data_IF_182087799916
#
_entry.id   IF_182087799916
#
_cell.length_a   1.000
_cell.length_b   1.000
_cell.length_c   1.000
_cell.angle_alpha   90.00
_cell.angle_beta   90.00
_cell.angle_gamma   90.00
#
_symmetry.space_group_name_H-M   'P 1'
#
loop_
_entity.id
_entity.type
_entity.pdbx_description
1 polymer ?
#
# COMPACT_ATOMS: atom_id res chain seq x y z
N UNK A 1 -19.35 23.25 -19.01
CA UNK A 1 -18.34 22.06 -18.30
C UNK A 1 -18.84 21.17 -18.07
N UNK A 2 -19.44 20.32 -19.38
CA UNK A 2 -20.47 18.86 -18.69
C UNK A 2 -19.90 17.63 -19.45
N UNK A 3 -18.90 17.48 -19.82
CA UNK A 3 -18.07 16.21 -20.74
C UNK A 3 -16.85 15.72 -19.94
N UNK A 4 -17.10 14.45 -20.12
CA UNK A 4 -15.37 13.74 -19.82
C UNK A 4 -14.05 14.59 -20.45
N UNK A 5 -14.73 15.08 -21.97
CA UNK A 5 -13.61 15.58 -22.48
C UNK A 5 -13.65 17.17 -22.04
N UNK A 6 -14.21 18.15 -21.41
CA UNK A 6 -14.57 19.43 -20.62
C UNK A 6 -13.41 19.12 -19.31
N UNK A 7 -14.09 17.92 -18.76
CA UNK A 7 -13.68 17.84 -16.81
C UNK A 7 -12.11 17.43 -16.98
N UNK A 8 -11.19 16.76 -18.55
CA UNK A 8 -10.06 16.28 -18.06
C UNK A 8 -9.81 17.66 -18.23
N UNK A 9 -9.83 18.52 -19.58
CA UNK A 9 -9.34 20.11 -20.03
C UNK A 9 -9.24 20.61 -18.25
N UNK A 10 -10.43 20.93 -17.74
CA UNK A 10 -10.31 21.57 -16.11
C UNK A 10 -9.37 21.27 -15.51
N UNK A 11 -9.22 19.85 -15.63
CA UNK A 11 -8.15 19.10 -14.55
C UNK A 11 -6.57 19.54 -14.60
N UNK A 12 -6.26 19.39 -16.00
CA UNK A 12 -5.11 19.61 -16.89
C UNK A 12 -4.67 21.04 -16.21
N UNK A 13 -5.90 22.16 -16.57
CA UNK A 13 -5.56 23.07 -16.38
C UNK A 13 -5.29 23.67 -14.47
N UNK A 14 -6.37 23.16 -13.88
CA UNK A 14 -5.94 23.17 -12.74
C UNK A 14 -4.59 22.59 -11.71
N UNK A 15 -4.45 21.06 -12.15
CA UNK A 15 -3.43 21.03 -12.07
C UNK A 15 -1.28 20.72 -12.20
N UNK A 16 -1.59 21.23 -13.90
CA UNK A 16 -0.50 21.60 -14.83
C UNK A 16 0.77 22.31 -13.37
N UNK A 17 0.79 22.88 -12.46
CA UNK A 17 1.59 23.38 -11.71
C UNK A 17 2.19 22.22 -10.33
N UNK A 18 1.35 20.97 -10.00
CA UNK A 18 1.64 20.62 -9.39
C UNK A 18 2.19 18.59 -9.87
N UNK A 19 1.22 18.12 -10.88
CA UNK A 19 1.51 17.08 -11.60
C UNK A 19 1.90 17.43 -13.17
N UNK A 20 2.43 16.15 -13.73
CA UNK A 20 2.24 16.14 -15.23
C UNK A 20 1.23 15.95 -16.23
N UNK A 21 1.29 16.03 -17.16
CA UNK A 21 0.35 15.91 -17.97
C UNK A 21 -0.61 14.29 -18.05
N UNK A 22 0.87 13.78 -18.14
CA UNK A 22 0.46 12.13 -17.97
C UNK A 22 0.09 11.36 -16.28
N UNK A 23 0.44 11.99 -15.43
CA UNK A 23 -0.21 12.11 -14.22
C UNK A 23 -1.77 12.40 -13.81
N UNK A 24 -1.73 13.18 -14.67
CA UNK A 24 -3.09 14.20 -14.72
C UNK A 24 -4.62 13.24 -15.21
N UNK A 25 -3.94 12.61 -17.02
CA UNK A 25 -4.66 11.83 -17.44
C UNK A 25 -4.84 10.68 -16.71
N UNK A 26 -3.81 10.11 -16.22
CA UNK A 26 -3.84 8.72 -15.07
C UNK A 26 -5.13 8.62 -14.34
N UNK A 27 -4.93 9.97 -13.11
CA UNK A 27 -5.76 10.01 -12.28
C UNK A 27 -7.07 10.69 -12.82
N UNK A 28 -7.44 11.29 -13.98
CA UNK A 28 -8.56 11.77 -14.76
C UNK A 28 -9.32 10.26 -14.61
N UNK A 29 -8.93 9.19 -15.34
CA UNK A 29 -8.90 7.59 -15.80
C UNK A 29 -9.47 7.05 -14.36
N UNK A 30 -8.74 7.22 -13.02
CA UNK A 30 -8.82 6.46 -12.08
C UNK A 30 -9.98 6.99 -11.53
N UNK A 31 -10.62 8.30 -11.53
CA UNK A 31 -11.66 9.49 -11.19
C UNK A 31 -12.70 8.31 -12.06
N UNK A 32 -12.83 8.19 -13.49
CA UNK A 32 -13.89 8.01 -14.68
C UNK A 32 -14.09 6.45 -13.91
N UNK A 33 -13.09 5.53 -13.65
CA UNK A 33 -13.02 3.86 -13.53
C UNK A 33 -14.12 3.97 -12.31
N UNK A 34 -13.43 4.46 -11.40
CA UNK A 34 -13.86 4.30 -9.81
C UNK A 34 -15.14 4.92 -9.71
N UNK A 35 -15.67 6.06 -9.97
CA UNK A 35 -17.06 6.78 -9.80
C UNK A 35 -18.37 6.66 -11.45
N UNK A 36 -17.84 6.45 -12.16
CA UNK A 36 -18.68 6.25 -13.14
C UNK A 36 -18.78 4.50 -13.59
N UNK A 37 -17.44 3.82 -13.01
CA UNK A 37 -17.70 2.46 -13.50
C UNK A 37 -17.50 2.22 -14.83
N UNK A 38 -16.75 3.20 -15.44
CA UNK A 38 -16.84 3.41 -16.63
C UNK A 38 -15.32 2.22 -17.01
N UNK A 39 -14.98 1.60 -18.56
CA UNK A 39 -13.88 1.12 -18.87
C UNK A 39 -12.86 2.29 -19.52
N UNK A 40 -11.99 2.05 -19.57
CA UNK A 40 -10.85 2.47 -21.00
C UNK A 40 -11.67 2.96 -22.09
N UNK A 41 -12.09 1.82 -22.62
CA UNK A 41 -13.44 2.18 -23.91
C UNK A 41 -14.38 3.20 -23.72
N UNK A 42 -14.84 2.73 -22.45
CA UNK A 42 -16.45 3.59 -22.63
C UNK A 42 -15.84 5.07 -21.88
N UNK A 43 -14.63 5.64 -21.39
CA UNK A 43 -13.67 6.98 -21.31
C UNK A 43 -13.94 7.22 -22.66
N UNK A 44 -13.35 6.51 -23.59
CA UNK A 44 -12.77 6.57 -25.00
C UNK A 44 -13.91 7.39 -26.09
N UNK A 45 -15.21 5.90 -26.03
CA UNK A 45 -16.13 6.42 -26.78
C UNK A 45 -17.15 7.75 -26.34
N UNK A 46 -17.33 7.66 -24.83
CA UNK A 46 -18.37 8.46 -24.63
C UNK A 46 -17.62 9.57 -23.75
N UNK A 47 -16.51 10.17 -24.54
CA UNK A 47 -16.04 11.59 -24.10
C UNK A 47 -16.58 12.75 -24.40
N UNK A 48 -17.64 13.01 -24.99
CA UNK A 48 -18.72 13.99 -25.52
C UNK A 48 -20.02 13.77 -24.86
N UNK A 49 -20.08 12.68 -23.94
CA UNK A 49 -21.20 12.35 -23.09
C UNK A 49 -21.82 13.60 -22.30
N UNK A 50 -22.74 13.84 -22.19
CA UNK A 50 -23.22 14.87 -20.68
C UNK A 50 -23.42 14.45 -19.90
N UNK A 51 -22.47 14.52 -18.63
CA UNK A 51 -22.32 13.98 -17.91
C UNK A 51 -23.26 14.68 -16.39
N UNK A 52 -23.82 13.69 -15.71
CA UNK A 52 -24.86 14.19 -13.90
C UNK A 52 -24.04 15.58 -13.72
N UNK A 53 -24.90 16.54 -13.25
CA UNK A 53 -23.91 17.94 -12.15
C UNK A 53 -23.80 16.95 -11.13
N UNK A 54 -24.35 15.62 -10.33
CA UNK A 54 -23.71 15.29 -9.30
C UNK A 54 -22.72 14.58 -9.68
N UNK A 55 -21.91 14.16 -10.72
CA UNK A 55 -20.36 13.75 -10.17
C UNK A 55 -19.59 15.16 -11.01
N UNK A 56 -20.25 15.82 -11.94
CA UNK A 56 -19.81 17.27 -12.25
C UNK A 56 -18.93 17.96 -10.87
N UNK A 57 -19.74 17.64 -9.79
CA UNK A 57 -19.70 18.43 -8.72
C UNK A 57 -18.56 17.55 -8.16
N UNK A 58 -18.78 16.46 -7.88
CA UNK A 58 -17.83 15.65 -7.16
C UNK A 58 -16.14 15.46 -7.78
N UNK A 59 -16.35 15.73 -8.89
CA UNK A 59 -14.89 15.99 -9.84
C UNK A 59 -14.24 17.04 -9.68
N UNK A 60 -15.11 17.86 -9.48
CA UNK A 60 -14.44 19.95 -9.38
C UNK A 60 -14.03 19.45 -7.76
N UNK A 61 -14.69 18.97 -6.84
CA UNK A 61 -13.95 18.53 -5.34
C UNK A 61 -12.90 17.60 -5.56
N UNK A 62 -13.01 16.34 -6.17
CA UNK A 62 -11.33 15.98 -5.55
C UNK A 62 -10.11 16.38 -6.55
N UNK A 63 -10.31 17.50 -7.81
CA UNK A 63 -9.72 18.36 -8.13
C UNK A 63 -9.08 19.10 -7.78
N UNK A 64 -9.79 19.94 -6.36
CA UNK A 64 -9.57 20.49 -5.55
C UNK A 64 -8.90 20.03 -4.25
N UNK A 65 -8.76 18.70 -3.74
CA UNK A 65 -8.21 17.96 -3.07
C UNK A 65 -7.00 17.75 -3.44
N UNK A 66 -7.46 17.22 -4.66
CA UNK A 66 -5.07 17.00 -5.34
C UNK A 66 -4.42 18.22 -5.42
N UNK A 67 -5.42 19.64 -5.90
CA UNK A 67 -4.32 20.54 -5.79
C UNK A 67 -4.27 21.04 -4.57
N UNK A 68 -4.52 20.37 -3.29
CA UNK A 68 -4.24 20.80 -1.70
C UNK A 68 -3.09 20.04 -1.54
N UNK A 69 -2.52 18.72 -2.31
CA UNK A 69 -1.52 17.87 -1.94
C UNK A 69 -1.98 16.42 -1.79
N UNK A 70 -3.68 16.47 -1.76
CA UNK A 70 -4.19 15.30 -0.78
C UNK A 70 -3.99 13.61 -2.02
N UNK A 71 -3.44 12.54 -1.28
CA UNK A 71 -3.50 11.71 -2.68
C UNK A 71 -4.48 10.93 -2.96
N UNK A 72 -4.63 10.75 -4.42
CA UNK A 72 -6.10 10.12 -5.46
C UNK A 72 -6.54 9.24 -4.76
N UNK A 73 -6.04 8.52 -3.82
CA UNK A 73 -6.25 7.04 -2.88
C UNK A 73 -7.38 7.40 -1.77
N UNK A 74 -6.59 8.52 -1.01
CA UNK A 74 -7.55 8.61 0.09
C UNK A 74 -8.47 9.59 -0.21
N UNK A 75 -8.43 10.37 -1.52
CA UNK A 75 -9.38 11.08 -1.83
C UNK A 75 -10.50 9.97 -1.95
N UNK A 76 -9.87 8.81 -2.52
CA UNK A 76 -11.23 7.82 -3.25
C UNK A 76 -11.84 6.96 -2.16
N UNK A 77 -10.81 6.91 -1.44
CA UNK A 77 -10.84 5.94 -0.02
C UNK A 77 -10.62 4.86 -0.64
N UNK A 78 -9.53 4.19 -1.57
CA UNK A 78 -9.60 2.94 -1.94
C UNK A 78 -9.07 3.02 -2.96
N UNK A 79 -7.72 1.48 -2.82
CA UNK A 79 -7.18 1.11 -4.25
C UNK A 79 -6.85 0.42 -4.94
N UNK A 80 -6.41 0.05 -5.97
CA UNK A 80 -6.31 -1.14 -6.53
C UNK A 80 -4.72 -2.09 -5.98
N UNK A 81 -4.60 -3.15 -5.65
CA UNK A 81 -3.25 -3.86 -5.71
C UNK A 81 -3.29 -5.08 -5.95
N UNK A 82 -2.52 -5.89 -6.68
CA UNK A 82 -2.27 -7.54 -7.08
C UNK A 82 -4.02 -7.97 -7.10
N UNK A 83 -4.60 -7.13 -8.39
CA UNK A 83 -5.40 -7.37 -8.42
C UNK A 83 -7.25 -7.34 -7.75
N UNK A 84 -6.62 -6.93 -6.17
CA UNK A 84 -8.00 -7.05 -5.28
C UNK A 84 -8.04 -5.19 -5.02
N UNK A 85 -9.04 -5.07 -4.42
CA UNK A 85 -9.46 -3.69 -4.03
C UNK A 85 -9.10 -3.97 -2.43
N UNK A 86 -8.60 -2.32 -1.98
CA UNK A 86 -8.29 -2.13 -0.44
C UNK A 86 -8.76 -0.25 -0.47
N UNK A 87 -9.23 -0.30 0.67
CA UNK A 87 -9.72 0.59 1.44
C UNK A 87 -8.28 1.38 2.20
N UNK A 88 -8.00 2.70 1.83
CA UNK A 88 -7.01 3.34 1.83
C UNK A 88 -7.45 4.86 2.75
N UNK A 89 -6.91 4.89 3.49
CA UNK A 89 -6.63 6.00 4.84
C UNK A 89 -5.55 6.30 5.20
N UNK A 90 -5.28 7.34 5.81
CA UNK A 90 -4.30 8.13 6.04
C UNK A 90 -3.26 7.26 7.05
N UNK A 91 -3.88 6.29 7.31
CA UNK A 91 -3.77 5.26 8.91
C UNK A 91 -2.32 3.88 8.51
N UNK A 92 -2.24 4.20 7.46
CA UNK A 92 -1.74 2.97 6.87
C UNK A 92 -0.76 3.69 5.21
N UNK A 93 0.55 3.39 4.76
CA UNK A 93 1.09 3.12 3.77
C UNK A 93 -0.09 3.19 2.65
N UNK A 94 -0.07 3.81 1.33
CA UNK A 94 -0.78 3.38 0.04
C UNK A 94 0.04 2.23 -0.75
N UNK A 95 -0.80 1.03 -0.70
CA UNK A 95 0.17 -0.17 -1.81
C UNK A 95 0.78 0.35 -3.04
N UNK A 96 1.93 0.24 -2.69
CA UNK A 96 3.07 0.78 -4.08
C UNK A 96 3.42 -0.57 -5.18
N UNK A 97 3.07 -0.03 -6.00
CA UNK A 97 3.56 -1.30 -7.64
C UNK A 97 4.11 -1.96 -7.42
N UNK A 98 5.38 -1.40 -6.95
CA UNK A 98 6.85 -2.65 -6.92
C UNK A 98 6.48 -3.25 -5.77
N UNK A 99 5.47 -3.11 -4.98
CA UNK A 99 5.30 -4.07 -3.60
C UNK A 99 4.65 -5.42 -4.09
N UNK A 100 3.62 -5.48 -5.59
CA UNK A 100 3.23 -6.29 -5.73
C UNK A 100 4.21 -7.44 -6.61
N UNK A 101 5.35 -7.27 -6.74
CA UNK A 101 6.68 -8.11 -7.09
C UNK A 101 6.99 -8.88 -6.06
N UNK A 102 7.25 -8.14 -5.00
CA UNK A 102 7.55 -8.72 -3.48
C UNK A 102 6.33 -10.41 -3.37
N UNK A 103 4.63 -9.80 -3.54
CA UNK A 103 3.84 -10.61 -3.56
C UNK A 103 3.99 -11.57 -4.46
N UNK A 104 4.29 -11.86 -5.51
CA UNK A 104 4.49 -12.40 -7.01
C UNK A 104 5.26 -13.77 -6.08
N UNK A 105 6.64 -12.89 -5.72
CA UNK A 105 7.82 -13.72 -5.69
C UNK A 105 7.28 -14.79 -3.83
N UNK A 106 6.92 -13.93 -3.24
CA UNK A 106 6.90 -14.82 -1.81
C UNK A 106 5.69 -16.00 -2.33
N UNK A 107 4.80 -15.56 -3.09
CA UNK A 107 3.97 -16.58 -3.87
C UNK A 107 3.73 -17.78 -4.25
N UNK A 108 5.23 -17.67 -4.96
CA UNK A 108 6.04 -19.14 -5.80
C UNK A 108 6.08 -20.00 -4.42
N UNK A 109 6.53 -19.61 -3.01
CA UNK A 109 7.17 -20.54 -2.21
C UNK A 109 6.07 -20.96 -1.04
N UNK A 110 4.73 -20.23 -1.11
CA UNK A 110 3.79 -20.20 -0.26
C UNK A 110 2.87 -21.36 -0.65
N UNK A 111 2.58 -22.35 0.29
CA UNK A 111 1.60 -23.18 0.06
C UNK A 111 0.46 -23.70 1.52
N UNK A 112 -0.44 -24.67 0.90
CA UNK A 112 -1.62 -24.71 1.79
C UNK A 112 -0.85 -25.33 2.93
N UNK A 113 -1.53 -24.93 3.86
CA UNK A 113 -0.89 -24.87 5.09
C UNK A 113 0.37 -24.60 5.72
N UNK A 114 0.74 -23.82 4.89
CA UNK A 114 1.92 -22.72 5.69
C UNK A 114 1.85 -21.97 6.29
N UNK A 115 2.27 -21.27 7.38
CA UNK A 115 1.94 -20.20 8.30
C UNK A 115 3.01 -19.08 7.69
N UNK A 116 2.19 -17.78 7.59
CA UNK A 116 3.03 -17.07 6.92
C UNK A 116 2.37 -15.44 7.82
N UNK A 117 3.68 -15.15 8.07
CA UNK A 117 3.87 -13.64 9.06
C UNK A 117 4.18 -12.42 8.34
N UNK A 118 3.33 -11.47 7.75
CA UNK A 118 3.44 -10.10 7.16
C UNK A 118 3.85 -9.32 8.49
N UNK A 119 4.83 -8.58 8.67
CA UNK A 119 5.12 -7.23 9.84
C UNK A 119 5.31 -6.56 9.12
N UNK A 120 4.60 -5.40 9.48
CA UNK A 120 4.49 -3.95 9.56
C UNK A 120 3.45 -3.91 8.07
N UNK A 121 2.24 -4.70 8.74
CA UNK A 121 1.29 -5.33 7.53
C UNK A 121 0.73 -3.78 7.41
N UNK A 122 0.52 -2.75 7.63
CA UNK A 122 0.02 -1.07 7.51
C UNK A 122 -1.51 -1.64 6.59
N UNK A 123 -2.20 -1.65 5.38
CA UNK A 123 -3.39 -2.12 5.08
C UNK A 123 -3.54 -3.42 4.91
N UNK A 124 -2.84 -4.43 5.34
CA UNK A 124 -2.85 -5.67 4.85
C UNK A 124 -2.68 -6.38 3.53
N UNK A 125 -2.16 -5.35 2.60
CA UNK A 125 -1.99 -5.71 1.24
C UNK A 125 -1.32 -6.91 1.03
N UNK A 126 -0.08 -7.00 1.27
CA UNK A 126 0.96 -8.14 1.15
C UNK A 126 0.39 -9.72 1.62
N UNK A 127 -0.23 -9.39 3.04
CA UNK A 127 -0.51 -10.83 3.53
C UNK A 127 -2.35 -11.07 2.81
N UNK A 128 -2.85 -9.71 2.77
CA UNK A 128 -4.36 -10.28 2.53
C UNK A 128 -4.19 -10.70 0.46
N UNK A 129 -3.20 -10.27 -0.01
CA UNK A 129 -3.15 -10.79 -1.49
C UNK A 129 -2.51 -11.90 -1.78
N UNK A 130 -1.75 -12.71 -0.05
CA UNK A 130 -0.88 -14.07 -0.68
C UNK A 130 -1.77 -14.44 -0.01
N UNK A 131 -2.98 -14.67 1.11
CA UNK A 131 -3.52 -15.31 1.80
C UNK A 131 -4.91 -15.55 0.41
N UNK A 132 -5.11 -14.69 -0.72
CA UNK A 132 -5.76 -14.56 -1.50
C UNK A 132 -5.35 -15.64 -3.04
N UNK A 133 -4.14 -15.16 -2.94
CA UNK A 133 -3.49 -16.40 -3.81
C UNK A 133 -3.05 -17.56 -3.59
N UNK A 134 -3.08 -18.50 -1.99
CA UNK A 134 -3.02 -19.37 -1.72
C UNK A 134 -3.81 -19.95 -0.59
N UNK A 135 -5.03 -20.08 -1.02
CA UNK A 135 -6.08 -20.87 -0.39
C UNK A 135 -5.59 -21.91 0.67
N UNK A 136 -5.97 -21.97 1.64
CA UNK A 136 -5.29 -22.77 2.78
C UNK A 136 -4.36 -22.00 3.58
N UNK A 137 -3.78 -21.43 3.11
CA UNK A 137 -2.37 -20.78 4.28
C UNK A 137 -2.96 -19.95 5.28
N UNK A 138 -2.19 -19.82 6.36
CA UNK A 138 -2.62 -19.60 7.75
C UNK A 138 -1.46 -17.85 7.35
N UNK A 139 -2.50 -17.29 7.31
CA UNK A 139 -1.90 -15.31 7.14
C UNK A 139 -1.84 -14.77 8.25
N UNK A 140 -1.12 -14.46 9.03
CA UNK A 140 -0.91 -13.29 10.25
C UNK A 140 -0.05 -12.28 9.86
N UNK A 141 -0.70 -11.46 9.74
CA UNK A 141 -0.30 -9.61 9.53
C UNK A 141 -0.18 -9.13 11.51
N UNK A 142 1.35 -8.26 11.69
CA UNK A 142 1.42 -7.33 12.88
C UNK A 142 1.72 -5.96 12.20
N UNK A 143 1.14 -4.98 13.22
CA UNK A 143 0.97 -4.09 12.87
C UNK A 143 1.44 -3.26 14.38
N UNK A 144 2.39 -2.07 14.43
CA UNK A 144 2.27 -1.34 15.54
C UNK A 144 1.18 -0.05 15.69
N UNK A 145 0.63 -0.28 14.20
CA UNK A 145 -0.76 1.01 14.84
C UNK A 145 -2.07 0.22 14.85
N UNK A 146 -2.67 0.76 16.00
CA UNK A 146 -4.19 -0.05 16.01
C UNK A 146 -5.19 0.38 14.76
N UNK A 147 -5.06 1.35 13.99
CA UNK A 147 -5.66 2.50 12.87
C UNK A 147 -5.03 1.16 12.04
N UNK A 148 -3.85 0.81 11.65
CA UNK A 148 -3.31 0.19 10.54
C UNK A 148 -4.46 -1.11 10.94
N UNK A 149 -4.41 -1.61 11.56
CA UNK A 149 -4.99 -3.11 11.94
C UNK A 149 -5.99 -3.46 12.13
N UNK A 150 -6.99 -1.63 12.42
CA UNK A 150 -8.21 -2.21 12.15
C UNK A 150 -8.40 -1.59 10.36
N UNK A 151 -7.63 -1.24 9.78
CA UNK A 151 -7.80 -0.96 8.14
C UNK A 151 -7.72 -2.47 7.57
N UNK A 152 -6.40 -3.26 8.28
CA UNK A 152 -6.12 -4.67 7.35
C UNK A 152 -7.32 -5.57 7.61
N UNK A 153 -8.10 -5.53 9.10
CA UNK A 153 -9.10 -5.88 9.14
C UNK A 153 -10.58 -5.82 8.44
N UNK A 154 -10.57 -4.54 8.45
CA UNK A 154 -11.87 -4.27 7.13
C UNK A 154 -11.35 -4.41 5.49
N UNK A 155 -9.76 -4.45 5.22
CA UNK A 155 -9.68 -5.23 4.00
C UNK A 155 -9.65 -6.46 3.55
N UNK A 156 -9.42 -7.16 4.85
CA UNK A 156 -9.97 -8.79 4.53
C UNK A 156 -10.97 -9.15 4.39
N UNK A 157 -11.78 -8.24 5.28
CA UNK A 157 -13.52 -8.80 4.93
C UNK A 157 -13.95 -8.44 3.58
N UNK A 158 -13.53 -7.31 3.06
CA UNK A 158 -14.01 -6.49 1.54
C UNK A 158 -13.27 -7.73 0.84
N UNK A 159 -11.99 -8.01 0.91
CA UNK A 159 -11.86 -9.48 -0.01
C UNK A 159 -12.09 -10.71 0.12
N UNK A 160 -12.71 -10.82 1.20
CA UNK A 160 -13.61 -11.83 1.39
C UNK A 160 -12.39 -13.01 1.60
N UNK A 161 -11.29 -12.62 2.40
CA UNK A 161 -10.16 -13.80 2.84
C UNK A 161 -10.08 -13.60 4.66
N UNK A 162 -9.51 -15.18 4.56
CA UNK A 162 -9.15 -15.26 6.06
C UNK A 162 -7.64 -14.82 6.74
N UNK A 163 -7.52 -13.97 6.93
CA UNK A 163 -6.05 -13.46 7.48
C UNK A 163 -6.49 -12.98 8.82
N UNK A 164 -5.21 -12.94 10.24
CA UNK A 164 -5.63 -12.69 11.36
C UNK A 164 -4.82 -11.30 11.09
N UNK A 165 -4.79 -10.17 11.85
CA UNK A 165 -4.26 -8.99 12.25
C UNK A 165 -4.06 -8.25 13.51
N UNK A 166 -2.89 -8.49 14.00
CA UNK A 166 -2.60 -8.63 15.53
C UNK A 166 -1.84 -6.75 16.03
N UNK A 167 -2.28 -6.39 16.57
CA UNK A 167 -1.28 -5.33 17.31
C UNK A 167 -0.06 -5.92 17.95
N UNK A 168 1.09 -5.51 17.34
CA UNK A 168 2.60 -6.36 18.08
C UNK A 168 3.11 -5.52 17.60
N UNK A 169 4.39 -5.15 18.17
CA UNK A 169 5.77 -4.49 18.05
C UNK A 169 7.12 -5.38 18.03
N UNK A 170 7.84 -5.47 17.01
CA UNK A 170 8.42 -6.18 15.72
C UNK A 170 9.95 -5.78 16.76
N UNK A 171 9.86 -4.92 17.18
CA UNK A 171 11.19 -4.04 18.08
C UNK A 171 11.63 -4.71 19.27
N UNK A 172 10.10 -5.18 19.99
CA UNK A 172 9.93 -5.54 21.18
C UNK A 172 9.44 -6.66 21.31
N UNK A 173 9.63 -7.99 20.22
CA UNK A 173 8.97 -8.93 20.27
C UNK A 173 8.61 -9.97 21.77
N UNK A 174 9.61 -10.14 22.71
CA UNK A 174 9.25 -10.56 24.07
C UNK A 174 8.09 -9.60 24.81
N UNK A 175 7.02 -9.03 24.26
CA UNK A 175 6.40 -8.68 24.99
C UNK A 175 5.20 -8.82 24.45
N UNK A 176 5.23 -9.85 23.87
CA UNK A 176 3.69 -10.79 23.08
C UNK A 176 4.30 -12.38 22.79
N UNK A 177 3.51 -13.29 22.76
CA UNK A 177 3.84 -14.43 22.58
C UNK A 177 3.54 -14.27 20.74
N UNK A 178 4.28 -15.34 20.00
CA UNK A 178 4.64 -15.61 18.95
C UNK A 178 4.22 -17.26 18.13
N UNK A 179 3.83 -17.22 17.23
CA UNK A 179 3.80 -18.44 16.56
C UNK A 179 5.62 -18.48 16.26
N UNK A 180 4.97 -19.71 15.59
CA UNK A 180 6.60 -20.23 14.33
C UNK A 180 6.12 -19.96 13.00
N UNK A 181 6.67 -19.65 11.46
CA UNK A 181 6.36 -19.25 10.60
C UNK A 181 7.17 -19.99 9.55
N UNK A 182 6.79 -20.49 8.30
CA UNK A 182 7.04 -21.23 7.15
C UNK A 182 7.49 -20.40 6.79
N UNK A 183 6.91 -18.72 6.58
CA UNK A 183 7.53 -17.87 5.81
C UNK A 183 7.05 -16.26 6.67
N UNK A 184 8.33 -15.70 6.34
CA UNK A 184 8.13 -13.96 7.13
C UNK A 184 7.98 -13.42 5.98
N UNK A 185 7.28 -12.45 5.83
CA UNK A 185 7.61 -10.94 4.57
C UNK A 185 7.73 -10.02 5.67
N UNK A 186 8.16 -8.57 4.75
CA UNK A 186 8.39 -7.53 5.48
C UNK A 186 8.24 -6.31 4.17
N UNK A 187 7.71 -5.46 4.12
CA UNK A 187 8.02 -3.35 3.71
C UNK A 187 7.87 -2.83 4.83
N UNK A 188 8.82 -3.00 5.33
CA UNK A 188 9.40 -2.17 6.45
C UNK A 188 9.75 -0.63 6.12
N UNK A 189 9.62 0.16 7.21
CA UNK A 189 10.24 1.99 7.25
C UNK A 189 11.84 1.73 6.81
N UNK A 190 11.68 2.09 6.00
CA UNK A 190 13.83 1.83 5.29
C UNK A 190 14.12 3.68 4.63
N UNK A 191 13.37 4.20 4.94
CA UNK A 191 13.72 6.07 4.46
C UNK A 191 14.45 6.10 5.49
N UNK A 192 15.98 7.36 4.98
CA UNK A 192 16.35 8.02 6.42
C UNK A 192 15.70 8.66 6.42
N UNK A 193 15.63 10.04 7.88
CA UNK A 193 15.08 11.01 7.89
C UNK A 193 16.14 12.22 7.02
N UNK A 194 16.76 12.05 6.73
CA UNK A 194 18.08 12.88 6.49
C UNK A 194 17.21 13.05 4.64
N UNK A 195 17.10 11.87 4.22
CA UNK A 195 16.19 11.60 2.94
C UNK A 195 14.72 12.52 2.62
N UNK A 196 14.23 13.08 3.68
CA UNK A 196 12.94 13.61 3.65
C UNK A 196 13.03 14.80 2.41
N UNK A 197 14.42 15.31 2.54
CA UNK A 197 14.12 16.57 1.44
C UNK A 197 14.22 16.29 -0.14
N UNK A 198 14.06 15.39 -0.32
CA UNK A 198 14.22 14.67 -1.40
C UNK A 198 13.07 14.17 -2.10
N UNK A 199 11.71 13.94 -0.94
CA UNK A 199 10.23 12.94 -1.43
C UNK A 199 9.76 14.10 -1.83
N UNK A 200 8.75 13.54 -2.46
CA UNK A 200 7.43 14.97 -2.89
C UNK A 200 6.65 14.91 -1.61
N UNK A 201 6.15 16.35 -1.77
CA UNK A 201 5.34 16.96 -0.47
C UNK A 201 3.91 16.30 -0.18
N UNK A 202 3.21 15.59 -1.15
CA UNK A 202 2.29 15.03 -1.16
C UNK A 202 2.58 13.52 -0.26
N UNK A 203 3.48 12.86 -0.58
CA UNK A 203 4.04 11.47 0.78
C UNK A 203 4.29 12.30 2.06
N UNK A 204 5.01 13.18 2.59
CA UNK A 204 5.21 13.62 3.73
C UNK A 204 4.05 14.33 4.60
N UNK A 205 3.36 15.19 3.53
CA UNK A 205 2.36 15.93 4.39
C UNK A 205 1.17 14.90 4.89
N UNK A 206 0.86 13.54 3.62
CA UNK A 206 0.16 12.94 3.60
C UNK A 206 -0.33 11.23 4.80
N UNK A 207 1.04 10.67 4.18
CA UNK A 207 1.42 9.39 4.33
C UNK A 207 2.03 9.31 5.96
N UNK A 208 1.53 7.91 6.97
CA UNK A 208 2.21 8.35 8.16
C UNK A 208 4.08 8.14 7.66
N UNK A 209 4.66 8.67 8.46
CA UNK A 209 6.22 8.72 8.94
C UNK A 209 6.41 7.63 10.05
N UNK A 210 5.34 7.08 10.51
CA UNK A 210 6.20 6.15 11.07
C UNK A 210 6.27 4.35 10.30
N UNK A 211 5.57 4.62 9.14
CA UNK A 211 5.67 3.66 8.04
C UNK A 211 6.67 3.87 6.92
N UNK A 212 7.27 5.08 7.00
CA UNK A 212 8.31 5.68 6.13
C UNK A 212 10.13 5.58 6.45
N UNK A 213 9.99 5.99 7.72
CA UNK A 213 11.12 6.68 7.88
C UNK A 213 11.62 5.74 9.02
N UNK A 214 13.20 5.40 9.16
CA UNK A 214 13.83 5.24 10.11
C UNK A 214 14.84 5.88 10.45
N UNK A 215 15.77 6.22 11.47
CA UNK A 215 16.70 6.72 12.21
C UNK A 215 18.21 7.02 11.04
N UNK A 216 18.62 8.00 10.99
CA UNK A 216 19.89 7.78 9.84
C UNK A 216 21.03 7.67 10.57
N UNK A 217 21.19 6.90 12.18
CA UNK A 217 22.46 6.18 12.45
C UNK A 217 21.94 4.79 12.68
N UNK A 218 21.41 4.40 12.13
CA UNK A 218 20.47 3.15 12.21
C UNK A 218 19.33 2.47 11.00
N UNK A 219 19.95 2.89 9.81
CA UNK A 219 19.27 2.54 8.54
C UNK A 219 18.73 1.06 8.30
N UNK A 220 19.43 0.16 8.67
CA UNK A 220 19.01 -1.30 9.16
C UNK A 220 17.83 -1.87 10.02
N UNK A 221 17.62 -0.79 11.01
CA UNK A 221 17.06 -1.36 12.12
C UNK A 221 15.76 -1.93 11.84
N UNK A 222 14.55 -2.10 11.41
CA UNK A 222 13.80 -3.05 10.89
C UNK A 222 14.27 -3.90 10.34
N UNK A 223 15.23 -4.49 9.83
CA UNK A 223 15.46 -5.98 8.60
C UNK A 223 16.63 -6.42 9.96
N UNK A 224 17.17 -5.85 10.90
CA UNK A 224 17.93 -6.88 11.92
C UNK A 224 16.67 -7.25 12.88
N UNK A 225 16.06 -6.65 13.13
CA UNK A 225 14.87 -7.00 14.14
C UNK A 225 14.37 -7.95 14.03
N UNK A 226 13.45 -8.13 12.63
CA UNK A 226 13.04 -8.82 11.74
C UNK A 226 13.73 -10.51 11.39
N UNK A 227 15.14 -10.11 11.07
CA UNK A 227 15.54 -11.29 10.66
C UNK A 227 15.96 -11.54 12.27
N UNK A 228 16.50 -11.33 13.36
CA UNK A 228 17.05 -11.73 14.89
C UNK A 228 15.48 -12.81 15.13
N UNK A 229 14.58 -11.82 14.66
CA UNK A 229 13.60 -12.64 14.89
C UNK A 229 12.75 -13.40 14.16
N UNK A 230 13.55 -14.05 13.41
CA UNK A 230 13.20 -15.15 12.22
C UNK A 230 13.88 -15.97 12.53
N UNK A 231 15.11 -15.82 13.56
CA UNK A 231 16.43 -16.84 13.90
C UNK A 231 15.42 -17.89 14.88
N UNK A 232 14.30 -17.33 15.63
CA UNK A 232 13.74 -17.97 16.75
C UNK A 232 12.60 -18.13 16.26
N UNK A 233 11.92 -18.04 15.07
CA UNK A 233 10.64 -18.18 14.98
C UNK A 233 10.09 -18.55 13.47
N UNK A 234 11.02 -18.70 12.67
CA UNK A 234 11.23 -19.36 11.49
C UNK A 234 11.14 -21.02 11.91
N UNK A 235 10.05 -21.75 11.12
CA UNK A 235 10.50 -23.29 10.88
C UNK A 235 12.16 -23.79 10.11
N UNK A 236 12.62 -24.60 10.39
CA UNK A 236 14.25 -25.30 9.59
C UNK A 236 13.01 -24.65 8.47
N UNK A 237 14.67 -24.81 7.17
CA UNK A 237 14.19 -24.22 6.10
C UNK A 237 12.88 -23.26 5.78
N UNK A 238 12.44 -22.24 6.92
CA UNK A 238 11.73 -21.76 7.14
C UNK A 238 12.68 -20.29 5.93
N UNK A 239 11.50 -19.30 5.31
CA UNK A 239 12.37 -18.84 4.34
C UNK A 239 11.63 -17.16 4.82
N UNK A 240 12.56 -15.92 4.77
CA UNK A 240 12.43 -14.54 5.25
C UNK A 240 12.94 -13.54 3.92
N UNK A 241 11.53 -12.72 3.60
CA UNK A 241 11.46 -11.93 2.35
C UNK A 241 11.32 -10.66 2.84
N UNK A 242 12.12 -9.53 2.02
CA UNK A 242 11.90 -8.03 2.39
C UNK A 242 11.77 -7.36 0.83
N UNK A 243 11.14 -6.06 1.20
CA UNK A 243 11.28 -5.06 0.29
C UNK A 243 12.37 -4.22 0.86
N UNK A 244 13.36 -3.96 -0.15
CA UNK A 244 14.66 -3.52 0.65
C UNK A 244 14.55 -1.75 -0.26
N UNK A 245 15.55 -0.80 0.77
CA UNK A 245 16.20 0.12 0.24
C UNK A 245 17.38 -0.16 -0.72
N UNK A 246 17.25 0.08 -1.84
CA UNK A 246 18.34 -0.47 -2.99
C UNK A 246 19.64 0.15 -2.18
N UNK A 247 19.95 1.58 -1.95
CA UNK A 247 21.16 1.65 -1.18
C UNK A 247 22.01 0.65 -0.28
N UNK A 248 21.14 -0.05 0.05
CA UNK A 248 21.31 -1.29 1.43
C UNK A 248 21.42 -2.45 1.34
N UNK A 249 21.11 -2.87 -0.37
CA UNK A 249 21.28 -4.43 -0.10
C UNK A 249 22.25 -5.22 -0.11
N UNK A 250 23.55 -5.15 -0.10
CA UNK A 250 24.21 -5.50 0.42
C UNK A 250 24.62 -5.52 2.06
N UNK A 251 24.78 -4.62 2.68
CA UNK A 251 24.31 -4.79 3.74
C UNK A 251 22.76 -5.70 4.51
N UNK A 252 22.21 -5.27 3.70
CA UNK A 252 20.79 -5.81 4.29
C UNK A 252 21.46 -7.55 3.93
N UNK A 253 21.66 -8.46 3.18
CA UNK A 253 21.93 -9.43 3.14
C UNK A 253 23.39 -9.75 4.01
N UNK A 254 24.02 -8.53 4.22
CA UNK A 254 25.12 -9.29 5.16
C UNK A 254 24.75 -9.40 6.72
N UNK A 255 23.36 -8.96 7.25
CA UNK A 255 22.22 -9.31 8.16
C UNK A 255 22.17 -10.99 8.89
#
# INVERSE_FOLDING_TARGET
MNTIHHLSQYALQELKDSYSEHEIECICKIVYMDVLHYTNIDIHLRKNEILEESFINKFIGIVRLLKSGSPIQYILGETGFAGLRFKSTPSALIPRPETEELVRWVGEWLKPGNRLLDVGSGSGCIGISLARLCQGAHVTGVDISPEAIELARENAILNGVKAEFLLRDILHPQTASWDTYDLIVSNPPYIRESEKGTMEAKVLDHEPHQALFVPDEDPLLFYRAIAEFGLTHLHPQGLLFFEINEAFGQETIAL
#
